data_IF_981781822402
#
_entry.id   IF_981781822402
#
_cell.length_a   1.000
_cell.length_b   1.000
_cell.length_c   1.000
_cell.angle_alpha   90.00
_cell.angle_beta   90.00
_cell.angle_gamma   90.00
#
_symmetry.space_group_name_H-M   'P 1'
#
loop_
_entity.id
_entity.type
_entity.pdbx_description
1 polymer ?
#
# COMPACT_ATOMS: atom_id res chain seq x y z
N UNK A 1 13.55 0.93 19.28
CA UNK A 1 12.89 0.93 17.72
C UNK A 1 13.04 1.73 16.52
N UNK A 2 12.88 0.78 15.45
CA UNK A 2 12.99 1.81 13.86
C UNK A 2 12.25 1.45 12.99
N UNK A 3 11.62 2.40 12.39
CA UNK A 3 10.70 2.94 11.61
C UNK A 3 11.15 3.25 10.22
N UNK A 4 10.40 2.76 9.07
CA UNK A 4 11.08 3.15 7.44
C UNK A 4 9.50 3.13 7.43
N UNK A 5 8.88 4.82 7.07
CA UNK A 5 8.17 4.78 5.58
C UNK A 5 8.12 5.44 4.79
N UNK A 6 9.07 5.37 3.52
CA UNK A 6 9.07 5.17 2.13
C UNK A 6 8.04 5.11 1.00
N UNK A 7 7.69 6.02 0.42
CA UNK A 7 6.46 5.94 -0.29
C UNK A 7 7.42 6.65 -1.97
N UNK A 8 7.18 6.34 -3.17
CA UNK A 8 6.93 7.48 -4.42
C UNK A 8 5.61 7.58 -5.26
N UNK A 9 4.83 8.80 -5.41
CA UNK A 9 3.95 8.88 -5.48
C UNK A 9 4.08 9.69 -7.29
N UNK A 10 3.79 9.09 -8.25
CA UNK A 10 3.52 9.68 -9.56
C UNK A 10 3.12 10.59 -10.01
N UNK A 11 3.05 11.45 -11.00
CA UNK A 11 2.24 12.97 -11.16
C UNK A 11 1.14 12.07 -11.65
N UNK A 12 -0.08 13.24 -12.06
CA UNK A 12 -1.33 12.14 -12.38
C UNK A 12 -1.13 11.83 -14.11
N UNK A 13 -0.60 12.23 -15.16
CA UNK A 13 0.05 12.04 -15.98
C UNK A 13 0.78 10.38 -15.81
N UNK A 14 0.98 10.06 -15.52
CA UNK A 14 1.86 8.15 -15.07
C UNK A 14 1.02 7.60 -14.35
N UNK A 15 0.24 6.73 -14.92
CA UNK A 15 -0.35 5.90 -14.24
C UNK A 15 0.60 4.95 -13.64
N UNK A 16 1.97 5.24 -13.37
CA UNK A 16 2.45 3.95 -12.37
C UNK A 16 2.05 3.48 -11.31
N UNK A 17 2.79 2.27 -10.75
CA UNK A 17 2.43 2.12 -9.19
C UNK A 17 2.67 2.82 -8.55
N UNK A 18 2.52 2.70 -6.82
CA UNK A 18 2.69 3.82 -5.62
C UNK A 18 3.91 2.72 -5.36
N UNK A 19 5.52 3.44 -5.50
CA UNK A 19 5.99 2.42 -4.32
C UNK A 19 5.91 2.62 -2.93
N UNK A 20 5.79 1.48 -1.92
CA UNK A 20 5.80 1.47 -1.13
C UNK A 20 6.36 1.02 0.29
N UNK A 21 7.17 1.28 1.32
CA UNK A 21 8.32 0.48 2.07
C UNK A 21 7.56 1.16 3.14
N UNK A 22 6.74 0.49 4.06
CA UNK A 22 6.73 0.39 5.52
C UNK A 22 7.05 -0.77 6.22
N UNK A 23 8.08 -0.73 7.15
CA UNK A 23 8.71 -1.38 8.00
C UNK A 23 8.82 -0.85 9.23
N UNK A 24 8.32 -2.03 10.54
CA UNK A 24 8.32 -1.62 11.67
C UNK A 24 9.14 -2.35 12.51
N UNK A 25 10.09 -2.43 13.30
CA UNK A 25 10.96 -3.14 13.65
C UNK A 25 10.80 -2.89 15.25
N UNK A 26 10.54 -3.80 16.14
CA UNK A 26 10.53 -3.59 17.42
C UNK A 26 11.83 -4.56 18.07
N UNK A 27 12.69 -4.81 19.42
CA UNK A 27 13.66 -6.00 19.94
C UNK A 27 13.36 -6.73 19.40
N UNK A 28 12.51 -7.46 19.00
CA UNK A 28 12.50 -9.35 18.73
C UNK A 28 11.40 -9.37 17.19
N UNK A 29 10.73 -7.79 16.89
CA UNK A 29 10.01 -8.37 15.41
C UNK A 29 9.68 -7.35 15.00
N UNK A 30 9.50 -7.93 13.30
CA UNK A 30 9.35 -7.04 12.48
C UNK A 30 8.37 -7.32 11.73
N UNK A 31 7.14 -6.00 11.63
CA UNK A 31 6.30 -5.81 10.54
C UNK A 31 6.61 -5.17 9.57
N UNK A 32 6.21 -5.94 8.25
CA UNK A 32 7.19 -5.46 6.81
C UNK A 32 5.35 -5.19 5.97
N UNK A 33 5.49 -3.95 4.76
CA UNK A 33 5.12 -4.13 3.67
C UNK A 33 5.91 -3.51 3.06
N UNK A 34 6.39 -4.50 1.96
CA UNK A 34 6.88 -3.97 0.85
C UNK A 34 6.12 -4.06 -0.10
N UNK A 35 6.02 -2.93 -0.83
CA UNK A 35 4.94 -3.73 -2.30
C UNK A 35 5.46 -1.84 -3.98
N UNK A 36 4.58 -2.76 -4.86
CA UNK A 36 4.11 -1.22 -5.95
C UNK A 36 2.78 -1.01 -5.94
N UNK A 37 2.06 -0.32 -4.84
CA UNK A 37 1.09 -0.76 -4.60
C UNK A 37 0.32 -0.20 -5.96
N UNK A 38 -0.75 -0.74 -6.50
CA UNK A 38 -1.18 -0.19 -8.13
C UNK A 38 -2.36 0.97 -8.23
N UNK A 39 -2.07 1.69 -8.91
CA UNK A 39 -2.98 2.83 -8.96
C UNK A 39 -4.34 2.32 -9.11
N UNK A 40 -5.03 1.23 -9.74
CA UNK A 40 -6.14 1.05 -9.52
C UNK A 40 -6.20 -0.75 -9.34
N UNK A 41 -7.58 -0.87 -8.32
CA UNK A 41 -7.68 -2.44 -8.30
C UNK A 41 -7.45 -3.55 -9.45
N UNK A 42 -6.18 -4.77 -9.00
CA UNK A 42 -5.88 -5.32 -9.50
C UNK A 42 -6.72 -6.17 -9.94
N UNK A 43 -7.67 -6.79 -8.97
CA UNK A 43 -8.78 -7.84 -9.07
C UNK A 43 -10.20 -6.86 -9.70
N UNK A 44 -10.10 -6.11 -10.43
CA UNK A 44 -10.90 -5.39 -11.13
C UNK A 44 -10.58 -4.97 -12.82
N UNK A 45 -9.05 -4.71 -12.36
CA UNK A 45 -8.50 -3.94 -13.62
C UNK A 45 -7.58 -5.10 -14.18
N UNK A 46 -8.00 -5.84 -14.89
CA UNK A 46 -7.23 -6.90 -15.47
C UNK A 46 -6.12 -6.21 -16.07
N UNK A 47 -6.21 -5.43 -17.46
CA UNK A 47 -5.67 -4.51 -18.03
C UNK A 47 -4.15 -4.01 -17.60
N UNK A 48 -4.71 -3.26 -16.19
CA UNK A 48 -3.46 -2.70 -15.11
C UNK A 48 -2.90 -3.82 -14.91
N UNK A 49 -3.40 -4.72 -14.43
CA UNK A 49 -2.59 -5.90 -13.71
C UNK A 49 -1.44 -6.47 -14.50
N UNK A 50 -2.10 -6.54 -15.69
CA UNK A 50 -1.02 -7.40 -16.87
C UNK A 50 -0.22 -6.48 -17.41
N UNK A 51 -0.25 -4.95 -17.58
CA UNK A 51 0.50 -3.93 -17.87
C UNK A 51 1.65 -3.57 -16.65
N UNK A 52 1.15 -3.88 -15.49
CA UNK A 52 2.91 -3.70 -14.42
C UNK A 52 3.21 -5.16 -13.73
N UNK A 53 2.35 -5.76 -13.76
CA UNK A 53 3.16 -6.78 -12.51
C UNK A 53 2.93 -8.26 -13.47
N UNK A 54 2.59 -8.71 -14.55
CA UNK A 54 2.85 -9.59 -15.21
C UNK A 54 4.44 -10.11 -15.26
N UNK A 55 5.45 -9.52 -15.53
CA UNK A 55 7.09 -9.33 -15.51
C UNK A 55 7.57 -9.14 -14.25
N UNK A 56 6.69 -8.91 -13.46
CA UNK A 56 7.26 -8.68 -12.17
C UNK A 56 6.69 -10.06 -10.95
N UNK A 57 5.64 -10.44 -11.06
CA UNK A 57 5.66 -11.73 -10.94
C UNK A 57 6.26 -12.65 -10.35
N UNK A 58 7.73 -13.38 -11.02
CA UNK A 58 9.00 -13.80 -10.68
C UNK A 58 9.83 -13.54 -9.64
N UNK A 59 9.82 -11.69 -9.59
CA UNK A 59 10.36 -10.80 -8.44
C UNK A 59 9.37 -11.33 -6.94
N UNK A 60 8.28 -11.47 -7.25
CA UNK A 60 7.34 -11.57 -6.07
C UNK A 60 7.37 -13.13 -5.39
N UNK A 61 7.42 -14.15 -6.68
CA UNK A 61 7.54 -15.21 -6.08
C UNK A 61 9.42 -15.60 -4.90
N UNK A 62 10.16 -15.54 -5.94
CA UNK A 62 11.76 -15.38 -5.20
C UNK A 62 11.24 -14.68 -3.51
N UNK A 63 10.75 -13.67 -2.87
CA UNK A 63 10.96 -12.95 -2.14
C UNK A 63 9.41 -13.07 -1.42
N UNK A 64 8.53 -13.85 -1.87
CA UNK A 64 7.24 -14.93 -1.05
C UNK A 64 7.90 -16.07 -0.65
N UNK A 65 8.97 -16.64 -0.74
CA UNK A 65 9.41 -17.86 -0.56
C UNK A 65 10.59 -17.64 0.57
N UNK A 66 11.58 -16.95 0.48
CA UNK A 66 11.98 -15.96 1.52
C UNK A 66 11.62 -15.20 2.88
N UNK A 67 10.24 -14.64 2.51
CA UNK A 67 9.66 -13.38 3.16
C UNK A 67 8.46 -14.10 3.63
N UNK A 68 8.09 -15.37 4.68
CA UNK A 68 6.64 -15.42 4.54
C UNK A 68 5.75 -14.27 5.05
N UNK A 69 4.48 -15.10 4.63
CA UNK A 69 3.39 -14.38 5.06
C UNK A 69 3.11 -14.02 6.36
N UNK A 70 2.17 -12.85 6.26
CA UNK A 70 2.38 -12.54 7.52
C UNK A 70 1.21 -12.29 8.93
N UNK A 71 0.57 -13.64 8.34
CA UNK A 71 -1.26 -13.53 8.78
C UNK A 71 -2.22 -12.61 8.20
N UNK A 72 -2.88 -12.97 9.34
CA UNK A 72 -4.19 -11.70 8.77
C UNK A 72 -3.91 -10.56 9.04
N UNK A 73 -4.07 -9.67 8.15
CA UNK A 73 -4.76 -8.40 8.32
C UNK A 73 -5.90 -7.90 7.73
N UNK A 74 -5.69 -6.05 7.87
CA UNK A 74 -7.00 -5.55 7.37
C UNK A 74 -7.73 -6.26 5.91
N UNK A 75 -8.66 -6.52 5.74
CA UNK A 75 -9.19 -7.09 4.41
C UNK A 75 -9.52 -6.13 3.47
N UNK A 76 -9.74 -5.00 3.75
CA UNK A 76 -9.76 -3.98 3.14
C UNK A 76 -8.39 -3.38 2.58
N UNK A 77 -7.49 -3.37 3.39
CA UNK A 77 -6.04 -3.15 2.36
C UNK A 77 -5.77 -4.05 1.57
N UNK A 78 -6.18 -4.87 1.03
CA UNK A 78 -6.21 -5.80 0.01
C UNK A 78 -6.54 -5.04 -0.97
N UNK A 79 -7.17 -4.11 -1.46
CA UNK A 79 -7.62 -3.32 -2.60
C UNK A 79 -6.58 -2.57 -2.88
N UNK A 80 -5.39 -2.07 -2.29
CA UNK A 80 -4.38 -1.53 -2.64
C UNK A 80 -3.42 -2.44 -2.68
N UNK A 81 -3.24 -3.81 -2.33
CA UNK A 81 -1.80 -4.58 -2.68
C UNK A 81 -1.71 -5.14 -4.10
N UNK A 82 -0.78 -5.28 -4.49
CA UNK A 82 -0.33 -6.10 -5.41
C UNK A 82 -0.50 -7.37 -5.25
N UNK A 83 -0.41 -8.25 -6.66
CA UNK A 83 -0.05 -9.64 -6.40
C UNK A 83 1.58 -9.80 -6.36
N UNK A 84 2.60 -8.78 -6.16
CA UNK A 84 3.78 -8.73 -5.47
C UNK A 84 4.07 -8.53 -4.23
N UNK A 85 3.13 -8.03 -3.20
CA UNK A 85 3.27 -7.23 -2.35
C UNK A 85 4.00 -8.24 -1.03
N UNK A 86 4.73 -7.87 -0.86
CA UNK A 86 5.68 -8.87 0.52
C UNK A 86 4.57 -7.97 1.94
N UNK A 87 3.91 -8.67 2.30
CA UNK A 87 3.28 -8.35 3.93
C UNK A 87 4.00 -9.83 4.64
N UNK A 88 4.92 -9.52 5.55
CA UNK A 88 5.39 -10.45 6.48
C UNK A 88 5.59 -9.68 7.53
N UNK A 89 5.84 -10.63 8.69
CA UNK A 89 5.95 -10.54 10.29
C UNK A 89 7.23 -11.62 10.30
N UNK A 90 8.26 -10.95 10.92
CA UNK A 90 9.34 -12.05 11.49
C UNK A 90 10.33 -11.62 12.87
N UNK A 91 11.17 -12.57 13.29
CA UNK A 91 12.03 -12.51 14.47
C UNK A 91 13.16 -11.65 13.71
N UNK A 92 13.58 -10.93 14.73
CA UNK A 92 15.16 -10.12 13.94
C UNK A 92 16.13 -11.09 14.29
N UNK A 93 17.07 -11.11 13.21
CA UNK A 93 18.29 -11.86 12.36
C UNK A 93 18.62 -11.29 12.01
N UNK A 94 20.39 -10.98 11.58
CA UNK A 94 21.23 -10.82 10.56
C UNK A 94 20.76 -11.34 8.89
N UNK A 95 20.47 -12.10 8.89
CA UNK A 95 20.03 -13.03 8.07
C UNK A 95 18.98 -12.51 7.12
N UNK A 96 17.52 -12.24 7.97
CA UNK A 96 16.51 -11.66 7.92
C UNK A 96 16.77 -10.33 6.93
N UNK A 97 17.41 -9.30 8.29
CA UNK A 97 17.89 -7.80 7.99
C UNK A 97 18.13 -7.69 6.38
N UNK A 98 19.05 -8.92 6.34
CA UNK A 98 19.79 -9.13 4.71
C UNK A 98 18.65 -9.06 3.61
N UNK A 99 18.07 -9.93 3.92
CA UNK A 99 16.79 -10.32 3.45
C UNK A 99 15.98 -9.18 2.80
N UNK A 100 15.55 -8.60 3.96
CA UNK A 100 14.81 -7.33 3.64
C UNK A 100 15.33 -6.22 2.85
N UNK A 101 16.58 -6.17 3.27
CA UNK A 101 17.67 -4.90 2.46
C UNK A 101 17.63 -5.05 1.19
N UNK A 102 17.68 -6.72 0.40
CA UNK A 102 17.98 -6.95 -0.74
C UNK A 102 16.42 -6.70 -1.34
N UNK A 103 15.25 -7.44 -0.98
CA UNK A 103 13.91 -7.38 -1.39
C UNK A 103 13.86 -6.07 -1.23
N UNK A 104 13.91 -4.58 -0.58
CA UNK A 104 14.14 -3.37 -0.47
C UNK A 104 14.98 -2.71 -2.25
N UNK A 105 15.98 -2.90 -2.51
CA UNK A 105 16.47 -3.01 -3.28
C UNK A 105 15.78 -3.62 -4.28
N UNK A 106 15.29 -4.82 -4.51
CA UNK A 106 15.14 -5.52 -6.28
C UNK A 106 13.35 -4.70 -6.77
N UNK A 107 12.76 -4.05 -5.45
CA UNK A 107 11.81 -4.11 -5.66
C UNK A 107 11.78 -2.11 -6.33
N UNK A 108 12.88 -1.48 -5.41
CA UNK A 108 12.96 0.02 -5.81
C UNK A 108 13.52 0.03 -7.52
N UNK A 109 14.31 -1.15 -7.80
CA UNK A 109 15.02 -1.13 -8.95
C UNK A 109 14.03 -1.23 -9.82
N UNK A 110 12.90 -2.55 -9.29
CA UNK A 110 12.15 -3.01 -10.46
C UNK A 110 10.91 -1.21 -10.66
N UNK A 111 10.60 -0.64 -9.88
CA UNK A 111 9.63 0.66 -9.64
C UNK A 111 10.38 1.78 -10.76
N UNK A 112 11.92 1.58 -10.52
CA UNK A 112 12.62 2.64 -11.21
C UNK A 112 12.40 2.03 -12.80
N UNK A 113 12.32 0.97 -13.30
CA UNK A 113 12.60 0.31 -14.25
C UNK A 113 10.99 0.62 -15.15
N UNK A 114 9.94 0.54 -14.16
CA UNK A 114 8.47 0.72 -14.78
C UNK A 114 8.20 2.43 -14.98
N UNK A 115 9.16 3.48 -14.15
CA UNK A 115 9.40 4.50 -14.19
C UNK A 115 9.87 5.14 -15.69
N UNK A 116 11.05 4.52 -16.00
CA UNK A 116 11.79 4.53 -17.21
C UNK A 116 10.73 4.37 -18.49
N UNK A 117 10.11 3.21 -18.41
CA UNK A 117 9.16 2.85 -19.43
C UNK A 117 7.51 3.59 -19.31
N UNK A 118 7.75 4.33 -18.01
CA UNK A 118 6.36 5.35 -18.11
C UNK A 118 6.35 5.69 -19.13
N UNK A 119 4.96 5.96 -20.27
CA UNK A 119 4.51 6.73 -20.80
C UNK A 119 3.53 8.10 -20.35
N UNK A 120 3.61 9.14 -20.85
CA UNK A 120 2.92 10.45 -20.44
C UNK A 120 1.81 10.07 -21.11
N UNK A 121 0.93 9.98 -19.95
CA UNK A 121 -0.90 10.09 -20.68
C UNK A 121 -1.21 11.53 -20.79
N UNK A 122 -1.74 11.89 -21.98
CA UNK A 122 -2.12 13.25 -22.95
C UNK A 122 -3.89 13.57 -22.77
N UNK A 123 -4.67 12.20 -22.68
CA UNK A 123 -6.36 12.22 -22.29
C UNK A 123 -6.56 12.91 -21.20
N UNK A 124 -7.27 14.05 -20.84
CA UNK A 124 -7.57 14.80 -20.06
C UNK A 124 -8.58 13.70 -18.95
N UNK A 125 -9.45 13.10 -18.92
CA UNK A 125 -10.51 12.37 -18.69
C UNK A 125 -9.55 11.18 -17.26
N UNK A 126 -8.56 10.59 -18.67
CA UNK A 126 -7.56 9.55 -17.91
C UNK A 126 -6.98 9.96 -16.76
N UNK A 127 -5.95 11.02 -17.14
CA UNK A 127 -5.12 11.77 -16.04
C UNK A 127 -5.97 12.24 -15.22
N UNK A 128 -7.47 12.81 -14.95
CA UNK A 128 -8.44 12.64 -13.81
C UNK A 128 -8.77 11.48 -13.00
N UNK A 129 -8.77 10.45 -14.46
CA UNK A 129 -8.75 9.23 -13.39
C UNK A 129 -7.63 8.73 -12.51
N UNK A 130 -6.30 9.25 -13.06
CA UNK A 130 -5.48 8.25 -12.30
C UNK A 130 -5.45 9.74 -10.79
N UNK A 131 -5.50 10.76 -11.12
CA UNK A 131 -5.78 11.56 -10.03
C UNK A 131 -6.45 11.41 -9.22
N UNK A 132 -7.55 10.75 -9.46
CA UNK A 132 -8.36 10.06 -8.18
C UNK A 132 -8.58 8.97 -7.81
N UNK A 133 -7.76 7.95 -8.46
CA UNK A 133 -7.13 7.18 -7.78
C UNK A 133 -6.27 7.07 -7.09
N UNK A 134 -5.45 8.16 -7.23
CA UNK A 134 -4.40 7.99 -6.34
C UNK A 134 -4.81 8.90 -4.87
N UNK A 135 -5.55 9.78 -5.01
CA UNK A 135 -6.68 10.50 -4.19
C UNK A 135 -6.87 9.67 -3.17
N UNK A 136 -7.64 8.60 -3.72
CA UNK A 136 -9.02 7.73 -2.72
C UNK A 136 -7.46 6.91 -2.31
N UNK A 137 -6.19 6.55 -2.64
CA UNK A 137 -5.43 5.83 -1.73
C UNK A 137 -4.17 6.30 -0.60
N UNK A 138 -4.41 7.74 -0.94
CA UNK A 138 -4.27 8.86 -0.50
C UNK A 138 -4.93 9.34 0.80
N UNK A 139 -6.35 9.24 0.87
CA UNK A 139 -7.74 9.46 1.24
C UNK A 139 -7.37 8.10 2.68
N UNK A 140 -7.21 6.68 1.92
CA UNK A 140 -7.55 5.49 3.09
C UNK A 140 -6.28 5.30 3.74
N UNK A 141 -5.07 5.98 3.27
CA UNK A 141 -3.93 5.75 4.05
C UNK A 141 -3.97 6.67 4.93
N UNK A 142 -4.29 7.93 5.52
CA UNK A 142 -4.38 9.29 5.32
C UNK A 142 -5.21 9.10 6.75
N UNK A 143 -6.50 7.98 6.58
CA UNK A 143 -7.67 7.86 7.79
C UNK A 143 -6.91 6.44 8.51
N UNK A 144 -6.33 5.53 8.05
CA UNK A 144 -6.80 3.80 8.63
C UNK A 144 -5.29 3.27 8.64
N UNK A 145 -4.04 4.05 8.11
CA UNK A 145 -2.95 3.52 8.29
C UNK A 145 -2.66 2.99 10.01
N UNK A 146 -1.83 2.13 9.97
CA UNK A 146 -1.56 1.31 10.92
C UNK A 146 -0.41 2.32 12.40
N UNK A 147 0.18 3.00 11.62
CA UNK A 147 1.40 4.04 11.95
C UNK A 147 0.91 4.94 12.72
N UNK A 148 -0.20 5.33 12.45
CA UNK A 148 -1.08 6.81 13.04
C UNK A 148 -0.79 6.94 14.58
N UNK A 149 -1.36 5.95 15.02
CA UNK A 149 -1.52 5.52 16.77
C UNK A 149 -0.10 5.41 17.21
N UNK A 150 0.96 4.97 16.43
CA UNK A 150 2.02 5.34 16.92
C UNK A 150 2.93 6.97 17.00
N UNK A 151 2.61 7.29 16.04
CA UNK A 151 3.26 8.74 15.74
C UNK A 151 2.39 9.68 16.80
N UNK A 152 1.08 9.50 17.11
CA UNK A 152 0.08 10.12 18.28
C UNK A 152 0.75 10.44 19.27
N UNK A 153 1.18 8.58 19.69
CA UNK A 153 1.82 8.64 21.24
C UNK A 153 3.33 9.36 21.14
N UNK A 154 4.44 9.42 20.14
CA UNK A 154 5.50 10.09 19.46
C UNK A 154 5.55 11.40 19.95
N UNK A 155 4.39 12.37 19.29
CA UNK A 155 4.54 13.55 18.62
C UNK A 155 3.01 14.25 19.11
N UNK A 156 2.40 13.48 19.81
CA UNK A 156 0.49 13.75 20.26
C UNK A 156 -0.01 14.38 18.75
N UNK A 157 -1.31 14.66 18.86
CA UNK A 157 -2.43 14.10 17.92
C UNK A 157 -2.07 15.14 17.22
N UNK A 158 -2.08 16.42 17.56
CA UNK A 158 -2.43 17.50 16.88
C UNK A 158 -1.22 17.74 15.57
N UNK A 159 0.09 17.50 16.04
CA UNK A 159 1.17 17.47 15.32
C UNK A 159 1.35 16.02 14.11
N UNK A 160 0.63 14.72 14.93
CA UNK A 160 0.40 13.31 14.10
C UNK A 160 -0.53 13.48 12.81
N UNK A 161 -1.48 14.68 13.30
CA UNK A 161 -2.60 14.82 12.15
C UNK A 161 -1.88 15.65 11.35
N UNK A 162 -0.75 16.78 11.67
CA UNK A 162 -0.54 17.48 10.81
C UNK A 162 1.22 16.70 9.84
N UNK A 163 1.65 15.82 10.38
CA UNK A 163 2.84 15.51 9.60
C UNK A 163 1.77 14.09 8.25
N UNK A 164 0.66 13.47 8.43
CA UNK A 164 0.10 12.59 8.32
C UNK A 164 -0.25 13.01 6.76
N UNK A 165 -1.11 14.25 6.94
CA UNK A 165 -1.42 15.10 5.85
C UNK A 165 -0.36 15.66 4.95
N UNK A 166 -0.06 16.33 6.00
CA UNK A 166 0.79 17.78 4.99
C UNK A 166 1.92 17.12 4.63
N UNK A 167 2.36 15.75 5.00
CA UNK A 167 3.66 15.50 4.20
C UNK A 167 4.01 13.70 3.66
N UNK A 168 3.48 12.60 4.85
CA UNK A 168 2.98 11.35 4.84
C UNK A 168 2.41 10.99 3.58
N UNK A 169 1.05 11.59 3.35
CA UNK A 169 0.28 11.73 2.29
C UNK A 169 -0.23 13.06 1.92
N UNK A 170 0.87 13.74 1.76
CA UNK A 170 0.25 15.54 0.78
C UNK A 170 0.08 14.42 -0.41
N UNK A 171 -0.94 15.73 -0.66
CA UNK A 171 -2.08 15.23 -1.80
C UNK A 171 -3.34 15.18 -1.29
N UNK A 172 -3.81 14.70 -0.53
CA UNK A 172 -4.99 14.02 0.63
C UNK A 172 -5.80 15.47 0.30
N UNK A 173 -5.57 16.24 0.80
CA UNK A 173 -6.17 17.75 0.71
C UNK A 173 -6.03 18.66 -0.98
N UNK A 174 -5.11 18.36 -1.47
CA UNK A 174 -5.48 19.04 -2.53
C UNK A 174 -5.56 18.41 -4.24
N UNK A 175 -5.34 17.00 -4.30
CA UNK A 175 -5.59 16.53 -5.57
C UNK A 175 -7.42 15.95 -6.06
N UNK A 176 -7.84 15.98 -4.67
CA UNK A 176 -9.67 16.14 -4.87
C UNK A 176 -10.15 16.54 -3.57
N UNK A 177 -11.22 16.31 -4.27
CA UNK A 177 -12.55 17.35 -3.00
C UNK A 177 -13.68 15.99 -2.16
N UNK A 178 -13.61 14.59 -2.51
CA UNK A 178 -14.33 13.60 -2.03
C UNK A 178 -13.31 13.44 -0.77
N UNK A 179 -14.48 13.19 0.20
CA UNK A 179 -14.17 12.70 2.16
C UNK A 179 -13.94 11.20 1.79
N UNK A 180 -13.29 10.97 3.05
CA UNK A 180 -13.11 9.58 3.09
C UNK A 180 -14.27 8.76 2.88
N UNK A 181 -15.43 9.01 3.67
CA UNK A 181 -16.96 8.33 3.16
C UNK A 181 -17.40 8.52 2.03
N UNK A 182 -17.11 9.24 0.92
CA UNK A 182 -17.26 9.34 -0.48
C UNK A 182 -16.31 8.11 -1.23
N UNK A 183 -15.91 7.88 -0.63
CA UNK A 183 -14.52 6.51 -1.01
C UNK A 183 -14.96 5.22 -0.62
N UNK A 184 -15.68 5.03 0.90
CA UNK A 184 -15.73 4.32 1.70
C UNK A 184 -16.76 4.43 2.71
N UNK A 185 -18.03 4.32 2.28
CA UNK A 185 -19.22 4.79 2.73
C UNK A 185 -19.40 3.38 3.71
N UNK A 186 -19.07 2.26 3.37
CA UNK A 186 -19.44 1.24 4.50
C UNK A 186 -18.58 1.58 6.21
N UNK A 187 -17.59 2.75 5.85
CA UNK A 187 -17.11 3.07 7.32
C UNK A 187 -18.44 4.23 7.80
N UNK A 188 -19.47 4.67 7.33
CA UNK A 188 -20.48 5.77 7.94
C UNK A 188 -21.14 5.11 9.11
N UNK A 189 -20.80 5.47 10.25
CA UNK A 189 -21.68 6.15 11.45
C UNK A 189 -22.95 6.12 11.17
N UNK A 190 -23.70 6.13 12.00
CA UNK A 190 -25.71 6.37 12.00
C UNK A 190 -25.43 8.10 12.23
N UNK A 191 -24.44 8.74 13.35
CA UNK A 191 -24.48 9.98 13.14
C UNK A 191 -23.57 11.02 12.10
N UNK A 192 -23.34 10.12 11.24
CA UNK A 192 -22.44 10.40 9.95
C UNK A 192 -21.19 10.86 9.97
N UNK A 193 -20.52 10.25 11.08
CA UNK A 193 -18.80 10.15 11.24
C UNK A 193 -18.34 8.93 10.76
N UNK A 194 -16.88 9.17 10.68
CA UNK A 194 -16.09 7.70 10.69
C UNK A 194 -16.38 6.89 11.26
N UNK A 195 -16.51 5.51 11.30
CA UNK A 195 -16.17 4.70 11.95
C UNK A 195 -14.92 4.17 12.59
N UNK A 196 -14.51 4.56 14.22
CA UNK A 196 -13.13 4.55 14.47
C UNK A 196 -12.13 2.76 14.01
N UNK A 197 -13.18 1.97 14.36
CA UNK A 197 -12.72 0.43 13.51
C UNK A 197 -11.64 0.87 12.19
N UNK A 198 -10.18 0.18 12.41
CA UNK A 198 -9.55 0.01 11.15
C UNK A 198 -9.82 -0.93 10.25
N UNK A 199 -11.04 -1.67 10.26
CA UNK A 199 -11.99 -2.62 9.71
C UNK A 199 -13.03 -2.79 9.75
N UNK A 200 -14.23 -2.76 8.57
CA UNK A 200 -15.19 -3.16 9.15
C UNK A 200 -15.22 -4.47 8.65
N UNK A 201 -14.60 -5.27 8.02
CA UNK A 201 -14.71 -6.60 7.53
C UNK A 201 -13.95 -7.49 8.60
N UNK A 202 -13.25 -6.96 9.05
CA UNK A 202 -12.07 -7.49 10.33
C UNK A 202 -11.34 -7.95 9.56
N UNK A 203 -10.16 -8.81 10.10
CA UNK A 203 -8.98 -9.15 9.97
C UNK A 203 -9.38 -10.59 8.95
N UNK A 204 -8.44 -10.82 7.92
CA UNK A 204 -8.90 -11.78 6.82
C UNK A 204 -7.40 -12.13 6.47
N UNK A 205 -7.26 -12.97 5.46
CA UNK A 205 -6.64 -13.99 5.05
C UNK A 205 -5.51 -14.31 5.68
N UNK A 206 -5.55 -15.44 6.08
CA UNK A 206 -4.76 -16.02 7.01
C UNK A 206 -3.30 -16.38 6.06
N UNK A 207 -3.73 -16.96 4.93
CA UNK A 207 -2.41 -17.02 3.89
C UNK A 207 -2.96 -16.27 3.23
N UNK A 208 -1.39 -16.07 2.20
CA UNK A 208 -1.55 -15.22 0.92
C UNK A 208 -2.65 -15.48 -0.28
N UNK A 209 -3.32 -14.30 -0.81
CA UNK A 209 -4.71 -14.73 -1.60
C UNK A 209 -4.24 -14.59 -2.96
N UNK A 210 -2.96 -14.75 -3.13
CA UNK A 210 -2.38 -14.63 -4.80
C UNK A 210 -2.13 -15.79 -4.42
N UNK A 211 -2.03 -16.66 -5.73
CA UNK A 211 -1.55 -17.99 -6.50
C UNK A 211 -0.43 -17.39 -7.10
N UNK A 212 0.73 -18.60 -7.40
CA UNK A 212 1.53 -18.16 -8.28
C UNK A 212 1.49 -17.94 -9.52
N UNK A 213 0.77 -17.47 -10.09
CA UNK A 213 0.24 -16.69 -11.52
C UNK A 213 -0.21 -15.11 -11.19
N UNK A 214 0.04 -14.98 -9.67
CA UNK A 214 -0.52 -13.72 -9.09
C UNK A 214 -2.41 -13.86 -9.35
N UNK A 215 -3.13 -14.48 -9.51
CA UNK A 215 -4.36 -14.55 -9.65
C UNK A 215 -5.00 -14.47 -8.06
N UNK A 216 -5.90 -13.70 -7.97
CA UNK A 216 -6.74 -13.92 -6.42
C UNK A 216 -6.99 -15.08 -5.89
N UNK A 217 -7.11 -15.21 -5.42
CA UNK A 217 -7.70 -17.36 -4.62
C UNK A 217 -8.07 -16.35 -3.51
N UNK A 218 -7.84 -15.66 -3.14
CA UNK A 218 -8.58 -15.13 -1.29
C UNK A 218 -9.80 -15.89 -0.91
N UNK A 219 -10.28 -16.86 -0.32
CA UNK A 219 -11.43 -16.97 0.23
C UNK A 219 -11.61 -16.27 1.75
N UNK A 220 -12.70 -15.74 1.71
CA UNK A 220 -12.82 -14.29 3.26
C UNK A 220 -12.63 -15.09 4.66
#
# INVERSE_FOLDING_TARGET
MQVLDFAVFPESEYDLPIFCANFFSASKTNIVVLDLNPLYDVVENEDYKEKYYESLLPLGLKYAELLPWGGKLTGESLKFFSPIVIWTRFNSSQYMQDVLYSAFKDYLKAWLLLMDLGEKETNASRIAANREAQHRYLTWRAEKDPGHQLLKRLIRETRAKDVVRNFLFEGVDSLGTKSFLDYFPEYRCEDGTVNEKRSMMGKSFESRPWNSKGEFIGSE
#
